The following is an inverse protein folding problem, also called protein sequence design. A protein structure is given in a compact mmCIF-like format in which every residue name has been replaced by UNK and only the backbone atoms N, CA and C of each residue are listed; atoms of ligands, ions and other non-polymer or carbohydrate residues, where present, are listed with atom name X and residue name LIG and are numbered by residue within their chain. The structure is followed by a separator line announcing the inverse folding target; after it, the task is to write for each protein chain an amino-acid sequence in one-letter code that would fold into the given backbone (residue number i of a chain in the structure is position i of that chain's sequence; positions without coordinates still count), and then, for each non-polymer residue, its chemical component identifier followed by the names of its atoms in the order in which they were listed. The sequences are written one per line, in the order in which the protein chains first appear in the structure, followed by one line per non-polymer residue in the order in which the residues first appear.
data_IF_789779085777
#
_entry.id   IF_789779085777
#
_cell.length_a   1.000
_cell.length_b   1.000
_cell.length_c   1.000
_cell.angle_alpha   90.00
_cell.angle_beta   90.00
_cell.angle_gamma   90.00
#
_symmetry.space_group_name_H-M   'P 1'
#
loop_
_entity.id
_entity.type
_entity.pdbx_description
1 polymer ?
#
# COMPACT_ATOMS: atom_id res chain seq x y z
N UNK A 1 32.00 30.63 88.52
CA UNK A 1 32.56 31.59 89.04
C UNK A 1 32.45 32.96 88.35
N UNK A 2 31.44 33.98 88.98
CA UNK A 2 31.03 35.54 88.24
C UNK A 2 31.62 35.85 86.80
N UNK A 3 30.60 36.32 86.11
CA UNK A 3 29.31 37.67 86.47
C UNK A 3 29.37 38.65 85.30
N UNK A 4 28.63 39.14 85.08
CA UNK A 4 28.06 40.64 84.69
C UNK A 4 28.99 41.77 83.59
N UNK A 5 28.49 42.28 83.35
CA UNK A 5 27.18 43.01 82.48
C UNK A 5 27.59 43.98 81.07
N UNK A 6 27.52 44.07 79.68
CA UNK A 6 26.20 45.57 79.55
C UNK A 6 26.05 45.28 78.28
N UNK A 7 24.90 45.54 77.69
CA UNK A 7 23.97 46.42 78.03
C UNK A 7 24.00 47.56 76.80
N UNK A 8 23.45 47.45 75.68
CA UNK A 8 22.61 48.18 74.39
C UNK A 8 21.85 47.87 73.73
N UNK A 9 20.38 48.34 73.98
CA UNK A 9 19.56 47.77 72.62
C UNK A 9 18.96 49.40 72.12
N UNK A 10 19.68 49.31 70.61
CA UNK A 10 18.62 50.87 70.10
C UNK A 10 17.33 50.19 70.02
N UNK A 11 16.27 51.20 70.47
CA UNK A 11 14.43 51.19 70.24
C UNK A 11 14.45 51.34 68.70
N UNK A 12 13.77 50.85 67.98
CA UNK A 12 13.02 51.08 66.81
C UNK A 12 11.90 51.62 67.02
N UNK A 13 11.78 52.65 66.30
CA UNK A 13 10.35 53.49 66.25
C UNK A 13 10.05 53.42 65.49
N UNK A 14 8.31 53.54 65.40
CA UNK A 14 6.97 52.83 64.80
C UNK A 14 7.37 53.67 63.09
N UNK A 15 8.26 54.53 62.53
CA UNK A 15 8.69 55.07 61.03
C UNK A 15 9.06 54.46 60.12
N UNK A 16 9.36 53.27 60.44
CA UNK A 16 9.83 52.07 59.54
C UNK A 16 9.40 51.00 58.77
N UNK A 17 7.76 50.86 59.28
CA UNK A 17 6.74 49.89 59.20
C UNK A 17 6.02 49.96 57.61
N UNK A 18 6.36 51.06 56.65
CA UNK A 18 5.93 51.38 55.44
C UNK A 18 6.57 51.11 54.08
N UNK A 19 7.29 49.99 54.22
CA UNK A 19 8.13 49.68 52.79
C UNK A 19 8.64 48.57 52.49
N UNK A 20 8.17 47.22 52.99
CA UNK A 20 8.53 46.00 52.82
C UNK A 20 7.37 45.15 52.72
N UNK A 21 6.61 45.63 51.90
CA UNK A 21 5.19 45.16 51.76
C UNK A 21 4.80 44.95 50.23
N UNK A 22 5.81 44.97 49.18
CA UNK A 22 5.61 44.65 47.77
C UNK A 22 6.63 43.26 47.56
N UNK A 23 6.70 41.97 48.25
CA UNK A 23 7.42 41.08 48.03
C UNK A 23 6.14 40.11 47.49
N UNK A 24 5.26 40.26 46.70
CA UNK A 24 4.02 39.52 46.36
C UNK A 24 4.82 38.46 45.78
N UNK A 25 4.55 37.74 45.67
CA UNK A 25 5.11 36.32 44.66
C UNK A 25 4.59 36.09 43.37
N UNK A 26 5.56 36.78 42.79
CA UNK A 26 5.92 36.29 40.83
C UNK A 26 6.76 35.17 40.94
N UNK A 27 6.14 34.24 41.23
CA UNK A 27 6.59 33.05 40.40
C UNK A 27 6.06 33.29 39.26
N UNK A 28 7.04 33.75 38.45
CA UNK A 28 7.11 33.77 37.01
C UNK A 28 6.86 32.08 36.70
N UNK A 29 5.71 31.80 36.64
CA UNK A 29 5.20 30.53 35.54
C UNK A 29 6.00 31.11 34.27
N UNK A 30 7.24 30.91 33.73
CA UNK A 30 7.56 31.07 32.55
C UNK A 30 6.36 30.04 32.03
N UNK A 31 5.65 30.94 30.68
CA UNK A 31 5.02 29.89 30.11
C UNK A 31 5.91 28.96 29.48
N UNK A 32 5.69 27.99 29.41
CA UNK A 32 6.20 26.71 28.68
C UNK A 32 6.19 26.94 27.55
N UNK A 33 7.70 27.35 26.95
CA UNK A 33 7.92 27.76 25.56
C UNK A 33 7.40 26.36 24.75
N UNK A 34 6.10 26.04 24.71
CA UNK A 34 5.62 25.01 23.77
C UNK A 34 6.66 25.65 22.45
N UNK A 35 7.17 24.69 22.17
CA UNK A 35 8.09 25.11 20.93
C UNK A 35 7.08 24.86 20.29
N UNK A 36 6.64 25.43 19.68
CA UNK A 36 5.89 25.64 18.29
C UNK A 36 6.91 24.74 17.48
N UNK A 37 5.93 23.75 16.98
CA UNK A 37 7.22 22.12 16.57
C UNK A 37 7.25 23.25 14.91
N UNK A 38 8.50 23.89 14.80
CA UNK A 38 9.12 25.20 14.13
C UNK A 38 9.79 24.45 12.86
N UNK A 39 9.80 23.01 13.00
CA UNK A 39 10.22 22.43 11.87
C UNK A 39 9.68 22.38 10.51
N UNK A 40 9.69 22.18 9.21
CA UNK A 40 8.85 22.06 8.11
C UNK A 40 8.41 20.97 8.17
N UNK A 41 7.13 20.86 7.63
CA UNK A 41 5.89 19.97 7.40
C UNK A 41 5.97 19.17 6.55
N UNK A 42 6.24 17.93 6.33
CA UNK A 42 5.87 16.79 5.53
C UNK A 42 4.58 16.33 5.58
N UNK A 43 3.86 16.42 5.15
CA UNK A 43 2.69 15.38 5.19
C UNK A 43 2.31 14.10 4.29
N UNK A 44 2.07 13.38 4.43
CA UNK A 44 2.00 11.91 3.72
C UNK A 44 0.37 11.65 3.81
N UNK A 45 -0.01 11.40 2.68
CA UNK A 45 -1.40 10.83 2.70
C UNK A 45 -1.42 9.37 2.15
N UNK A 46 -1.96 8.41 2.90
CA UNK A 46 -2.40 6.87 2.92
C UNK A 46 -0.82 5.78 3.59
N UNK A 47 -1.17 5.19 4.66
CA UNK A 47 -0.62 4.50 5.40
C UNK A 47 0.06 2.80 4.92
N UNK A 48 -0.46 3.11 3.18
CA UNK A 48 0.14 1.34 3.08
C UNK A 48 1.60 1.70 2.24
N UNK A 49 2.09 0.56 1.75
CA UNK A 49 3.49 0.74 1.27
C UNK A 49 4.61 1.37 0.87
N UNK A 50 3.63 2.46 0.46
CA UNK A 50 4.49 3.91 -0.10
C UNK A 50 4.34 4.47 0.99
N UNK A 51 3.24 5.11 1.70
CA UNK A 51 3.55 6.48 2.60
C UNK A 51 3.76 5.96 4.04
N UNK A 52 3.50 4.42 4.73
CA UNK A 52 4.08 4.28 5.73
C UNK A 52 5.72 4.21 5.51
N UNK A 53 6.20 3.37 4.59
CA UNK A 53 7.91 3.78 4.19
C UNK A 53 8.11 5.52 4.03
N UNK A 54 7.50 5.93 3.37
CA UNK A 54 7.67 7.34 3.09
C UNK A 54 7.44 8.05 4.36
N UNK A 55 7.22 7.87 5.58
CA UNK A 55 6.56 8.18 6.52
C UNK A 55 7.81 8.00 7.55
N UNK A 56 8.22 6.77 7.65
CA UNK A 56 9.56 6.07 8.53
C UNK A 56 10.49 6.50 8.16
N UNK A 57 10.83 6.76 6.37
CA UNK A 57 11.96 7.13 6.13
C UNK A 57 12.43 8.52 6.35
N UNK A 58 11.29 9.14 6.36
CA UNK A 58 11.51 10.83 6.40
C UNK A 58 11.73 11.15 8.48
N UNK A 59 10.82 10.24 8.83
CA UNK A 59 11.38 10.67 10.45
C UNK A 59 12.91 9.79 10.60
N UNK A 60 13.30 8.78 9.98
CA UNK A 60 14.54 8.21 10.24
C UNK A 60 15.64 9.34 9.71
N UNK A 61 15.82 9.95 8.42
CA UNK A 61 16.65 10.41 7.53
C UNK A 61 16.88 12.20 7.55
N UNK A 62 15.37 12.36 8.51
CA UNK A 62 15.18 13.88 8.82
C UNK A 62 14.50 14.66 10.23
N UNK A 63 15.26 14.38 11.24
CA UNK A 63 14.08 14.30 12.19
C UNK A 63 14.08 15.74 12.69
N UNK A 64 14.97 16.71 11.93
CA UNK A 64 13.98 17.99 11.79
C UNK A 64 12.91 18.36 11.12
N UNK A 65 12.33 17.58 10.36
CA UNK A 65 11.14 17.81 10.11
C UNK A 65 9.86 17.19 10.42
N UNK A 66 8.72 17.83 10.83
CA UNK A 66 7.70 17.19 11.52
C UNK A 66 6.75 16.22 10.21
N UNK A 67 6.67 15.53 10.57
CA UNK A 67 5.77 13.98 9.90
C UNK A 67 4.66 14.01 10.06
N UNK A 68 3.73 13.91 9.65
CA UNK A 68 2.07 13.86 10.01
C UNK A 68 1.64 12.50 8.80
N UNK A 69 1.12 11.65 9.04
CA UNK A 69 0.50 10.73 8.32
C UNK A 69 -0.76 10.18 8.40
N UNK A 70 -1.80 10.73 7.36
CA UNK A 70 -2.94 10.98 7.62
C UNK A 70 -3.96 9.07 6.86
N UNK A 71 -4.04 8.60 7.64
CA UNK A 71 -4.59 7.45 6.89
C UNK A 71 -6.22 7.26 7.91
N UNK A 72 -6.95 6.69 7.18
CA UNK A 72 -8.47 6.52 7.30
C UNK A 72 -8.56 5.46 8.31
N UNK A 73 -7.81 4.33 8.74
CA UNK A 73 -7.50 3.42 9.31
C UNK A 73 -6.71 2.71 10.25
N UNK A 74 -7.30 2.21 11.35
CA UNK A 74 -6.41 1.79 12.55
C UNK A 74 -5.21 0.91 12.32
N UNK A 75 -5.28 0.32 11.42
CA UNK A 75 -4.24 -1.02 11.06
C UNK A 75 -4.58 -1.14 9.66
N UNK A 76 -3.62 -1.65 8.94
CA UNK A 76 -2.98 -2.09 7.87
C UNK A 76 -3.13 -3.58 7.13
N UNK A 77 -4.25 -3.94 6.51
CA UNK A 77 -4.28 -5.16 6.13
C UNK A 77 -3.13 -5.23 5.05
N UNK A 78 -2.62 -5.75 4.32
CA UNK A 78 -1.92 -6.10 3.21
C UNK A 78 -2.46 -7.08 2.32
N UNK A 79 -2.89 -6.52 1.15
CA UNK A 79 -3.13 -7.33 -0.37
C UNK A 79 -1.97 -8.55 -0.30
N UNK A 80 -0.95 -8.38 -0.21
CA UNK A 80 -0.33 -9.02 -0.60
C UNK A 80 -0.19 -10.41 0.71
N UNK A 81 0.23 -11.44 0.44
CA UNK A 81 -0.21 -12.34 1.33
C UNK A 81 -1.77 -12.51 1.70
N UNK A 82 -2.48 -11.74 1.44
CA UNK A 82 -4.25 -12.09 1.13
C UNK A 82 -4.38 -13.36 0.78
N UNK A 83 -3.38 -13.45 -0.66
CA UNK A 83 -3.87 -15.07 -1.27
C UNK A 83 -3.36 -16.32 -0.55
N UNK A 84 -2.35 -16.19 0.60
CA UNK A 84 -2.04 -17.24 1.45
C UNK A 84 -3.24 -17.49 2.40
N UNK A 85 -4.08 -16.41 2.67
CA UNK A 85 -5.04 -16.68 3.59
C UNK A 85 -6.52 -17.40 2.54
N UNK A 86 -6.58 -17.39 1.27
CA UNK A 86 -7.31 -17.87 0.31
C UNK A 86 -6.97 -19.60 -0.03
N UNK A 87 -5.67 -19.33 0.04
CA UNK A 87 -5.04 -20.83 0.08
C UNK A 87 -4.74 -21.76 1.50
N UNK A 88 -5.39 -20.90 2.77
CA UNK A 88 -5.43 -21.38 3.96
C UNK A 88 -4.41 -21.74 4.84
N UNK A 89 -3.22 -20.87 4.27
CA UNK A 89 -2.22 -20.77 5.41
C UNK A 89 -1.96 -19.66 6.07
N UNK A 90 -2.20 -18.62 5.87
CA UNK A 90 -2.43 -17.48 6.77
C UNK A 90 -3.48 -17.33 7.39
N UNK A 91 -3.68 -16.22 8.60
CA UNK A 91 -4.72 -16.00 9.18
C UNK A 91 -4.76 -14.32 8.83
N UNK A 92 -5.78 -13.99 8.92
CA UNK A 92 -6.11 -12.30 8.40
C UNK A 92 -5.01 -11.52 9.45
N UNK A 93 -4.95 -11.89 11.24
CA UNK A 93 -4.13 -11.09 12.03
C UNK A 93 -2.95 -11.39 11.93
N UNK A 94 -2.01 -11.84 10.90
CA UNK A 94 -1.02 -12.19 10.36
C UNK A 94 -0.30 -11.40 9.10
N UNK A 95 -1.38 -10.85 8.52
CA UNK A 95 -1.06 -9.57 7.86
C UNK A 95 -1.61 -8.49 7.96
N UNK A 96 -2.41 -7.93 9.20
CA UNK A 96 -2.28 -6.71 9.69
C UNK A 96 -1.60 -5.98 10.70
N UNK A 97 -1.42 -4.77 9.85
CA UNK A 97 -0.41 -4.48 10.54
C UNK A 97 -0.39 -2.89 11.30
N UNK A 98 -0.35 -2.80 12.88
CA UNK A 98 -0.19 -1.47 13.63
C UNK A 98 0.45 -0.87 13.38
N UNK A 99 0.15 1.22 13.03
CA UNK A 99 1.19 1.88 13.40
C UNK A 99 2.11 2.22 14.22
N UNK A 100 1.84 1.27 15.32
CA UNK A 100 2.32 1.95 17.12
C UNK A 100 3.68 2.47 17.08
N UNK A 101 4.66 1.24 15.49
CA UNK A 101 5.96 1.73 15.48
C UNK A 101 6.43 3.07 14.83
N UNK A 102 5.79 3.69 13.96
CA UNK A 102 5.58 5.12 13.49
C UNK A 102 5.38 5.90 14.60
N UNK A 103 4.19 6.17 15.22
CA UNK A 103 3.91 6.73 16.40
C UNK A 103 5.22 6.45 17.17
N UNK A 104 6.02 5.57 17.82
CA UNK A 104 6.63 5.59 18.49
C UNK A 104 7.92 6.06 18.12
N UNK A 105 8.57 6.13 16.58
CA UNK A 105 9.12 7.18 16.28
C UNK A 105 8.95 8.76 15.65
N UNK A 106 7.89 9.01 16.46
CA UNK A 106 7.47 10.16 16.40
C UNK A 106 6.80 10.35 14.99
N UNK A 107 5.93 9.69 14.38
CA UNK A 107 5.27 10.34 13.28
C UNK A 107 3.92 10.72 13.40
N UNK A 108 3.30 11.82 13.41
CA UNK A 108 1.84 12.00 13.84
C UNK A 108 0.99 11.76 13.15
N UNK A 109 0.20 10.25 13.39
CA UNK A 109 -0.39 9.78 12.99
C UNK A 109 -1.89 9.64 13.20
N UNK A 110 -2.67 10.28 11.77
CA UNK A 110 -4.11 10.82 11.85
C UNK A 110 -4.95 10.12 11.48
N UNK A 111 -5.76 9.38 12.14
CA UNK A 111 -6.87 8.62 11.58
C UNK A 111 -7.81 9.46 11.16
N UNK A 112 -7.86 9.71 10.06
CA UNK A 112 -8.80 10.15 9.45
C UNK A 112 -8.74 9.98 7.84
N UNK A 113 -9.81 10.42 7.12
CA UNK A 113 -9.72 11.02 5.35
C UNK A 113 -9.31 11.71 4.83
N UNK A 114 -8.45 11.71 4.04
CA UNK A 114 -8.25 13.34 3.43
C UNK A 114 -9.28 12.96 2.46
N UNK A 115 -9.49 14.32 2.03
CA UNK A 115 -10.97 14.23 1.24
C UNK A 115 -10.68 15.26 0.32
N UNK A 116 -9.82 16.40 0.36
CA UNK A 116 -9.01 17.50 -0.49
C UNK A 116 -7.67 17.79 -0.28
N UNK A 117 -7.35 18.51 -1.71
CA UNK A 117 -6.27 19.08 -1.71
C UNK A 117 -5.65 20.59 -1.80
N UNK A 118 -5.28 21.09 -1.95
CA UNK A 118 -5.38 22.61 -2.20
C UNK A 118 -4.07 22.94 -2.25
N UNK A 119 -3.39 22.71 -3.73
CA UNK A 119 -2.05 22.85 -4.08
C UNK A 119 -1.47 23.78 -3.99
N UNK A 120 -2.40 25.21 -3.52
CA UNK A 120 -2.08 26.71 -4.11
C UNK A 120 -1.54 27.30 -2.30
N UNK A 121 -2.76 26.50 -1.39
CA UNK A 121 -2.83 27.15 -0.03
C UNK A 121 -1.97 25.99 0.65
N UNK A 122 -1.34 24.92 -0.35
CA UNK A 122 -0.70 24.16 0.73
C UNK A 122 -1.71 23.15 1.80
N UNK A 123 -2.68 22.64 1.53
CA UNK A 123 -3.46 22.63 2.48
C UNK A 123 -4.08 21.29 2.07
N UNK A 124 -4.24 20.44 3.15
CA UNK A 124 -5.34 18.85 3.42
C UNK A 124 -6.45 19.69 3.56
N UNK A 125 -7.43 19.02 3.53
CA UNK A 125 -8.82 18.85 4.19
C UNK A 125 -9.38 17.48 4.03
N UNK A 126 -9.73 16.99 5.56
CA UNK A 126 -10.22 15.89 6.13
C UNK A 126 -11.51 15.68 6.18
N UNK A 127 -11.98 14.78 6.05
CA UNK A 127 -13.48 14.22 6.28
C UNK A 127 -14.40 15.27 7.29
N UNK A 128 -13.55 15.51 8.20
CA UNK A 128 -14.66 15.85 9.11
C UNK A 128 -13.91 17.71 9.25
N UNK A 129 -13.26 18.33 8.30
CA UNK A 129 -13.26 19.42 7.61
C UNK A 129 -12.41 19.75 8.23
N UNK A 130 -11.61 19.34 9.43
CA UNK A 130 -10.24 19.41 10.06
C UNK A 130 -9.32 19.70 8.92
N UNK A 131 -8.03 20.76 8.60
CA UNK A 131 -7.09 21.08 8.16
C UNK A 131 -5.46 21.18 8.40
N UNK A 132 -4.87 20.45 7.29
CA UNK A 132 -3.60 20.16 7.99
C UNK A 132 -2.74 21.01 6.65
N UNK A 133 -1.72 22.30 7.10
CA UNK A 133 -1.22 22.17 6.53
C UNK A 133 0.25 21.90 5.79
N UNK A 134 0.97 21.91 4.76
CA UNK A 134 2.25 21.68 4.73
C UNK A 134 3.25 22.48 4.26
N UNK A 135 4.05 21.83 3.60
CA UNK A 135 5.36 22.40 3.03
C UNK A 135 5.67 21.76 1.94
N UNK A 136 6.11 20.38 2.01
CA UNK A 136 5.60 19.24 0.85
C UNK A 136 4.70 17.95 1.59
N UNK A 137 3.95 17.34 0.39
CA UNK A 137 3.12 16.56 0.12
C UNK A 137 3.47 15.25 -0.21
N UNK A 138 3.43 13.88 0.37
CA UNK A 138 3.60 12.85 -0.22
C UNK A 138 1.59 12.10 -0.37
N UNK A 139 2.04 11.83 -1.29
CA UNK A 139 0.41 11.53 -1.73
C UNK A 139 0.81 9.32 -2.38
N UNK A 140 0.34 9.11 -1.53
CA UNK A 140 0.03 6.95 -1.80
C UNK A 140 -1.09 6.54 -1.01
N UNK A 141 -2.00 7.07 -2.13
CA UNK A 141 -3.50 6.35 -1.69
C UNK A 141 -3.87 5.00 -2.43
N UNK A 142 -2.94 4.35 -3.17
CA UNK A 142 -2.99 3.27 -4.40
C UNK A 142 -4.27 3.13 -4.90
N UNK A 143 -4.98 2.45 -5.24
CA UNK A 143 -6.09 2.45 -6.19
C UNK A 143 -7.27 2.62 -5.89
N UNK A 144 -8.20 3.05 -6.91
CA UNK A 144 -10.08 2.56 -6.81
C UNK A 144 -10.20 1.74 -7.79
N UNK A 145 -11.67 1.15 -7.92
CA UNK A 145 -12.01 0.06 -8.38
C UNK A 145 -13.07 1.13 -9.04
N UNK A 146 -12.76 0.43 -10.95
CA UNK A 146 -13.76 1.10 -11.65
C UNK A 146 -15.25 0.23 -11.77
N UNK A 147 -15.56 0.60 -10.85
CA UNK A 147 -17.02 -0.28 -10.37
C UNK A 147 -18.27 -0.43 -11.55
N UNK A 148 -18.04 1.03 -12.56
CA UNK A 148 -18.78 0.69 -13.66
C UNK A 148 -18.29 0.21 -14.68
N UNK A 149 -17.52 0.02 -15.12
CA UNK A 149 -16.70 -1.18 -15.91
C UNK A 149 -17.28 -2.33 -16.05
N UNK A 150 -17.86 -3.37 -15.35
CA UNK A 150 -18.42 -4.40 -15.05
C UNK A 150 -19.88 -4.11 -15.09
N UNK A 151 -20.75 -4.34 -16.04
CA UNK A 151 -21.97 -4.26 -15.86
C UNK A 151 -22.74 -5.59 -14.98
N UNK A 152 -23.51 -4.24 -13.96
CA UNK A 152 -24.05 -5.29 -12.94
C UNK A 152 -22.86 -5.40 -11.39
N UNK A 153 -21.97 -4.90 -11.54
CA UNK A 153 -21.18 -5.21 -10.80
C UNK A 153 -20.49 -3.64 -9.77
N UNK A 154 -21.82 -3.38 -9.06
CA UNK A 154 -21.58 -2.76 -7.78
C UNK A 154 -21.00 -2.73 -6.74
N UNK A 155 -21.43 -1.99 -5.83
CA UNK A 155 -20.53 -2.18 -4.30
C UNK A 155 -21.44 -3.80 -4.00
N UNK A 156 -23.01 -3.54 -4.32
CA UNK A 156 -23.96 -4.71 -3.23
C UNK A 156 -23.23 -6.15 -4.19
N UNK A 157 -22.84 -6.16 -5.57
CA UNK A 157 -22.39 -7.16 -6.33
C UNK A 157 -21.06 -7.55 -5.73
N UNK A 158 -20.06 -6.83 -4.85
CA UNK A 158 -19.37 -6.97 -4.49
C UNK A 158 -19.15 -7.49 -2.87
N UNK A 159 -20.33 -8.20 -2.33
CA UNK A 159 -20.47 -8.96 -1.23
C UNK A 159 -20.80 -10.26 -1.90
N UNK A 160 -21.32 -10.41 -2.95
CA UNK A 160 -21.38 -11.88 -4.01
C UNK A 160 -20.36 -12.42 -4.53
N UNK A 161 -19.57 -11.32 -5.09
CA UNK A 161 -18.19 -11.65 -5.97
C UNK A 161 -17.86 -10.84 -5.52
N UNK A 162 -16.75 -11.04 -4.31
CA UNK A 162 -15.84 -10.16 -3.43
C UNK A 162 -14.45 -10.05 -4.23
N UNK A 163 -13.70 -9.03 -5.02
CA UNK A 163 -12.73 -8.55 -5.72
C UNK A 163 -11.69 -9.17 -4.69
N UNK A 164 -11.20 -8.67 -3.43
CA UNK A 164 -10.38 -9.20 -2.36
C UNK A 164 -8.97 -8.61 -2.98
N UNK A 165 -8.96 -7.39 -3.90
CA UNK A 165 -8.07 -6.13 -4.26
C UNK A 165 -7.51 -5.14 -3.29
N UNK A 166 -8.37 -4.86 -2.47
CA UNK A 166 -8.35 -3.62 -1.41
C UNK A 166 -8.20 -4.53 -0.01
N UNK A 167 -6.90 -4.29 0.28
CA UNK A 167 -6.88 -4.68 2.11
C UNK A 167 -7.80 -4.25 2.63
N UNK A 168 -8.05 -2.72 3.18
CA UNK A 168 -9.41 -2.34 3.17
C UNK A 168 -9.07 -2.88 5.03
N UNK A 169 -10.42 -3.27 5.72
CA UNK A 169 -10.70 -3.94 7.32
C UNK A 169 -10.26 -5.31 7.04
N UNK A 170 -9.87 -6.09 5.56
CA UNK A 170 -9.84 -7.49 5.52
C UNK A 170 -10.92 -8.03 4.94
N UNK A 171 -12.26 -7.37 5.06
CA UNK A 171 -13.72 -7.71 4.90
C UNK A 171 -14.07 -8.72 3.46
N UNK A 172 -13.31 -8.03 2.37
CA UNK A 172 -13.54 -8.78 1.11
C UNK A 172 -12.48 -10.12 0.58
N UNK A 173 -11.61 -9.94 1.39
CA UNK A 173 -10.70 -11.21 1.68
C UNK A 173 -11.57 -12.07 2.37
N UNK A 174 -11.93 -12.11 3.56
CA UNK A 174 -12.68 -13.09 4.21
C UNK A 174 -14.15 -13.48 4.09
N UNK A 175 -14.66 -12.84 3.33
CA UNK A 175 -16.08 -12.49 2.09
C UNK A 175 -15.29 -14.21 1.16
N UNK A 176 -14.32 -13.85 0.49
CA UNK A 176 -13.99 -14.88 -0.66
C UNK A 176 -13.74 -15.86 0.03
N UNK A 177 -12.42 -16.25 1.02
CA UNK A 177 -12.32 -17.09 1.99
C UNK A 177 -13.81 -18.19 2.31
N UNK A 178 -14.61 -17.43 3.35
CA UNK A 178 -15.52 -18.44 3.40
C UNK A 178 -16.46 -18.68 2.09
N UNK A 179 -16.44 -18.06 0.80
CA UNK A 179 -17.74 -18.99 0.06
C UNK A 179 -16.65 -19.98 -0.40
N UNK A 180 -15.33 -20.02 -0.28
CA UNK A 180 -14.17 -21.09 -0.88
C UNK A 180 -14.60 -22.24 -0.10
N UNK A 181 -14.52 -22.18 1.04
CA UNK A 181 -14.61 -23.01 2.44
C UNK A 181 -16.21 -23.54 2.32
N UNK A 182 -17.00 -22.70 1.67
CA UNK A 182 -18.30 -23.66 1.65
C UNK A 182 -18.96 -23.83 -0.38
N UNK A 183 -17.61 -23.97 -0.71
CA UNK A 183 -17.97 -24.41 -1.91
C UNK A 183 -18.32 -25.62 -2.23
N UNK A 184 -19.52 -26.25 -2.71
CA UNK A 184 -20.10 -27.44 -3.21
C UNK A 184 -19.36 -28.05 -3.77
N UNK A 185 -19.18 -29.56 -3.21
CA UNK A 185 -18.29 -30.42 -3.95
C UNK A 185 -18.52 -30.48 -5.63
N UNK A 186 -16.95 -30.61 -6.17
CA UNK A 186 -17.53 -30.14 -7.92
C UNK A 186 -17.58 -28.82 -8.00
N UNK A 187 -18.29 -28.04 -7.49
CA UNK A 187 -18.47 -26.84 -7.75
C UNK A 187 -17.54 -25.91 -8.27
N UNK A 188 -17.68 -24.51 -9.12
CA UNK A 188 -16.89 -24.24 -9.90
C UNK A 188 -16.48 -22.76 -9.29
N UNK A 189 -15.08 -22.41 -9.44
CA UNK A 189 -14.53 -20.77 -9.17
C UNK A 189 -14.32 -20.12 -10.43
N UNK A 190 -15.06 -18.98 -10.68
CA UNK A 190 -14.87 -18.14 -11.63
C UNK A 190 -13.69 -16.70 -10.96
N UNK A 191 -12.82 -16.57 -12.00
CA UNK A 191 -12.60 -15.17 -11.66
C UNK A 191 -12.08 -14.41 -13.60
N UNK A 192 -12.62 -13.13 -12.50
CA UNK A 192 -12.56 -12.27 -13.68
C UNK A 192 -11.36 -11.27 -13.46
N UNK A 193 -10.67 -11.28 -14.55
CA UNK A 193 -9.35 -10.51 -14.33
C UNK A 193 -8.81 -9.32 -15.63
N UNK A 194 -9.01 -8.22 -14.75
CA UNK A 194 -9.06 -6.54 -15.82
C UNK A 194 -7.36 -6.98 -16.85
N UNK A 195 -8.15 -5.86 -17.92
CA UNK A 195 -6.87 -5.41 -18.59
C UNK A 195 -5.31 -4.73 -17.99
N UNK A 196 -4.59 -4.33 -18.54
CA UNK A 196 -3.39 -3.78 -18.16
C UNK A 196 -4.07 -1.94 -18.02
N UNK A 197 -3.77 -1.17 -17.28
CA UNK A 197 -2.55 -1.42 -15.84
C UNK A 197 -3.53 -1.38 -14.72
N UNK A 198 -2.91 -2.28 -13.85
CA UNK A 198 -3.46 -2.50 -12.67
C UNK A 198 -2.29 -3.12 -11.53
N UNK A 199 -2.93 -2.70 -10.27
CA UNK A 199 -1.99 -2.88 -9.37
C UNK A 199 -1.62 -5.02 -9.07
N UNK A 200 -0.25 -4.99 -8.95
CA UNK A 200 0.40 -6.26 -9.13
C UNK A 200 -0.01 -7.32 -9.78
N UNK A 201 0.68 -7.14 -11.14
CA UNK A 201 0.28 -8.21 -12.61
C UNK A 201 0.38 -9.56 -12.52
N UNK A 202 1.26 -9.91 -11.57
CA UNK A 202 1.03 -11.60 -11.42
C UNK A 202 0.04 -12.10 -10.21
N UNK A 203 -0.05 -10.89 -9.51
CA UNK A 203 -1.66 -11.32 -8.27
C UNK A 203 -2.36 -12.39 -8.62
N UNK A 204 -3.65 -12.03 -9.61
CA UNK A 204 -4.86 -12.75 -9.95
C UNK A 204 -4.05 -14.35 -10.13
N UNK A 205 -3.28 -14.70 -10.79
CA UNK A 205 -2.43 -15.84 -11.05
C UNK A 205 -1.81 -16.86 -9.66
N UNK A 206 -1.06 -15.97 -9.00
CA UNK A 206 -1.04 -16.53 -7.64
C UNK A 206 -2.36 -17.05 -6.64
N UNK A 207 -3.69 -16.29 -7.02
CA UNK A 207 -4.63 -16.14 -6.27
C UNK A 207 -5.20 -17.76 -6.98
N UNK A 208 -5.28 -17.48 -8.25
CA UNK A 208 -5.55 -18.51 -8.13
C UNK A 208 -4.96 -20.50 -7.93
N UNK A 209 -3.17 -19.88 -8.42
CA UNK A 209 -2.60 -20.94 -7.46
C UNK A 209 -3.02 -21.31 -6.34
N UNK A 210 -3.28 -20.56 -5.31
CA UNK A 210 -3.56 -20.80 -3.94
C UNK A 210 -4.89 -20.88 -4.05
N UNK A 211 -5.79 -20.86 -4.28
CA UNK A 211 -6.99 -21.29 -4.76
C UNK A 211 -7.27 -22.92 -4.76
N UNK A 212 -6.86 -23.20 -5.99
CA UNK A 212 -6.34 -24.70 -6.39
C UNK A 212 -5.47 -25.76 -5.39
N UNK A 213 -4.85 -24.55 -4.27
CA UNK A 213 -3.98 -25.66 -3.28
C UNK A 213 -4.97 -25.96 -2.27
N UNK A 214 -5.79 -25.04 -2.01
CA UNK A 214 -6.83 -25.44 -0.83
C UNK A 214 -7.65 -26.28 -1.31
N UNK A 215 -8.50 -25.99 -2.47
CA UNK A 215 -9.63 -27.10 -3.13
C UNK A 215 -8.47 -28.46 -3.63
N UNK A 216 -7.47 -28.55 -4.01
CA UNK A 216 -6.87 -29.82 -3.77
C UNK A 216 -7.40 -30.58 -3.27
N UNK A 217 -6.89 -30.23 -1.68
CA UNK A 217 -7.05 -30.48 -0.75
C UNK A 217 -8.38 -30.72 -0.19
N UNK A 218 -9.74 -30.23 -0.50
CA UNK A 218 -11.15 -29.95 0.47
C UNK A 218 -11.93 -30.28 -0.70
N UNK A 219 -11.88 -29.90 -1.42
CA UNK A 219 -12.46 -30.29 -2.63
C UNK A 219 -11.64 -30.67 -4.20
N UNK A 220 -11.05 -31.61 -4.63
CA UNK A 220 -10.47 -32.14 -5.83
C UNK A 220 -10.76 -32.40 -6.64
N UNK A 221 -12.66 -32.39 -6.69
CA UNK A 221 -13.33 -32.57 -7.86
C UNK A 221 -13.81 -30.63 -8.59
N UNK A 222 -13.24 -29.91 -7.75
CA UNK A 222 -13.96 -28.62 -8.37
C UNK A 222 -13.04 -27.90 -9.70
N UNK A 223 -13.65 -26.88 -10.25
CA UNK A 223 -13.17 -26.62 -11.31
C UNK A 223 -13.08 -24.71 -10.76
N UNK A 224 -11.50 -24.39 -11.57
CA UNK A 224 -11.72 -23.37 -12.01
C UNK A 224 -11.22 -22.26 -12.73
N UNK A 225 -12.13 -21.82 -13.39
CA UNK A 225 -12.57 -21.15 -14.57
C UNK A 225 -12.03 -19.54 -14.11
N UNK A 226 -10.47 -19.29 -14.94
CA UNK A 226 -10.22 -18.04 -14.95
C UNK A 226 -10.07 -17.14 -16.65
N UNK A 227 -10.94 -16.08 -16.33
CA UNK A 227 -11.29 -16.00 -17.33
C UNK A 227 -10.44 -14.21 -17.68
N UNK A 228 -9.87 -14.15 -18.72
CA UNK A 228 -8.66 -12.92 -18.60
C UNK A 228 -8.67 -11.78 -19.70
N UNK A 229 -9.22 -10.51 -19.50
CA UNK A 229 -8.92 -10.01 -20.38
C UNK A 229 -7.74 -9.60 -21.28
N UNK A 230 -6.96 -10.38 -21.09
CA UNK A 230 -5.72 -10.29 -21.98
C UNK A 230 -5.03 -11.73 -22.33
N UNK A 231 -4.47 -11.61 -23.76
CA UNK A 231 -3.65 -13.16 -24.23
C UNK A 231 -2.33 -13.53 -23.71
N UNK A 232 -1.59 -12.57 -22.68
CA UNK A 232 -0.84 -12.95 -22.11
C UNK A 232 -0.59 -11.91 -20.67
N UNK A 233 -0.08 -12.93 -19.72
CA UNK A 233 0.47 -12.27 -18.11
C UNK A 233 1.66 -12.81 -18.03
N UNK A 234 2.08 -12.09 -17.00
CA UNK A 234 3.03 -11.70 -15.88
C UNK A 234 3.50 -13.42 -15.51
N UNK A 235 4.63 -13.53 -15.92
CA UNK A 235 4.91 -14.82 -15.37
C UNK A 235 4.31 -16.55 -15.91
N UNK A 236 3.72 -16.18 -17.23
CA UNK A 236 2.47 -16.78 -17.51
C UNK A 236 3.51 -18.41 -17.92
N UNK A 237 4.75 -18.64 -18.53
CA UNK A 237 4.97 -19.57 -18.81
C UNK A 237 5.22 -20.71 -17.34
N UNK A 238 5.54 -19.72 -16.27
CA UNK A 238 6.33 -20.14 -14.83
C UNK A 238 5.01 -20.80 -14.27
N UNK A 239 3.61 -19.92 -14.18
CA UNK A 239 2.46 -20.90 -13.66
C UNK A 239 1.74 -21.78 -13.84
N UNK A 240 1.94 -21.49 -15.64
CA UNK A 240 1.20 -22.97 -16.74
C UNK A 240 2.19 -24.35 -16.21
N UNK A 241 3.30 -23.73 -16.29
CA UNK A 241 4.24 -24.90 -15.78
C UNK A 241 3.97 -25.60 -13.95
N UNK A 242 3.79 -24.80 -13.12
CA UNK A 242 3.41 -24.95 -12.13
C UNK A 242 1.75 -25.68 -11.85
N UNK A 243 0.97 -25.11 -12.94
CA UNK A 243 -0.18 -25.59 -12.35
C UNK A 243 -0.69 -27.21 -12.88
N UNK A 244 0.33 -27.43 -14.18
CA UNK A 244 0.16 -28.50 -14.76
C UNK A 244 0.46 -30.23 -13.95
N UNK A 245 1.98 -29.43 -12.99
CA UNK A 245 2.25 -30.19 -11.69
C UNK A 245 1.44 -30.35 -10.97
N UNK A 246 1.01 -29.29 -10.37
CA UNK A 246 0.59 -29.33 -8.69
C UNK A 246 -1.02 -29.74 -9.10
N UNK A 247 -1.65 -29.35 -9.88
CA UNK A 247 -3.45 -29.22 -10.41
C UNK A 247 -4.09 -29.54 -11.06
N UNK A 248 -3.02 -30.22 -12.25
CA UNK A 248 -3.90 -30.79 -13.37
C UNK A 248 -4.50 -30.50 -14.59
N UNK A 249 -5.59 -30.83 -14.12
CA UNK A 249 -7.16 -30.19 -15.21
C UNK A 249 -8.13 -29.35 -14.19
N UNK A 250 -7.66 -28.69 -12.86
CA UNK A 250 -8.48 -28.34 -12.17
C UNK A 250 -8.15 -26.43 -12.36
N UNK A 251 -7.61 -26.02 -13.46
CA UNK A 251 -7.48 -24.69 -13.45
C UNK A 251 -7.97 -24.42 -15.34
N UNK A 252 -8.34 -23.97 -15.65
CA UNK A 252 -8.86 -23.00 -17.35
C UNK A 252 -8.37 -21.97 -17.39
N UNK A 253 -7.51 -21.99 -18.14
CA UNK A 253 -6.85 -19.92 -18.05
C UNK A 253 -7.77 -19.95 -19.84
N UNK A 254 -8.56 -18.66 -19.87
CA UNK A 254 -9.40 -18.54 -21.05
C UNK A 254 -9.14 -16.85 -21.27
N UNK A 255 -7.94 -17.06 -22.52
CA UNK A 255 -7.29 -15.48 -22.28
C UNK A 255 -8.77 -14.78 -23.71
N UNK A 256 -8.45 -13.56 -23.92
CA UNK A 256 -9.43 -12.49 -24.16
C UNK A 256 -9.89 -12.83 -25.83
N UNK A 257 -8.16 -13.66 -26.81
CA UNK A 257 -9.01 -14.30 -27.71
C UNK A 257 -9.65 -15.32 -27.82
N UNK A 258 -9.88 -15.91 -26.98
CA UNK A 258 -10.82 -16.97 -26.42
C UNK A 258 -12.14 -16.97 -25.77
N UNK A 259 -12.64 -15.17 -26.05
CA UNK A 259 -13.49 -14.70 -24.75
C UNK A 259 -13.74 -14.71 -23.45
N UNK A 260 -12.40 -14.54 -22.94
CA UNK A 260 -11.68 -14.52 -21.70
C UNK A 260 -12.07 -13.31 -20.83
N UNK A 261 -12.66 -12.21 -21.75
CA UNK A 261 -13.11 -11.03 -21.13
C UNK A 261 -14.44 -10.66 -20.46
N UNK A 262 -14.52 -10.67 -19.26
CA UNK A 262 -16.14 -10.88 -18.67
C UNK A 262 -16.18 -8.94 -18.74
N UNK A 263 -17.75 -8.77 -19.10
CA UNK A 263 -18.36 -7.91 -19.34
C UNK A 263 -19.76 -7.42 -18.59
N UNK A 264 -19.97 -8.73 -18.05
CA UNK A 264 -21.26 -8.22 -17.16
C UNK A 264 -21.50 -9.35 -16.00
N UNK A 265 -21.93 -9.27 -15.26
CA UNK A 265 -21.88 -10.14 -14.01
C UNK A 265 -23.90 -10.38 -13.68
N UNK A 266 -24.31 -11.33 -13.44
CA UNK A 266 -25.49 -11.67 -12.47
C UNK A 266 -25.38 -11.65 -11.44
N UNK A 267 -25.48 -10.86 -10.00
CA UNK A 267 -25.28 -11.62 -8.64
C UNK A 267 -26.30 -12.67 -8.26
N UNK A 268 -27.52 -12.30 -8.57
CA UNK A 268 -28.62 -13.49 -8.17
C UNK A 268 -28.64 -14.45 -8.91
N UNK A 269 -28.20 -14.92 -9.81
CA UNK A 269 -28.28 -16.15 -10.96
C UNK A 269 -26.68 -16.66 -10.76
N UNK A 270 -25.67 -15.65 -10.08
CA UNK A 270 -24.05 -16.08 -10.21
C UNK A 270 -23.68 -16.65 -11.47
N UNK A 271 -24.00 -15.00 -12.26
CA UNK A 271 -23.56 -15.58 -13.71
C UNK A 271 -22.07 -14.60 -14.32
N UNK A 272 -21.04 -14.94 -14.79
CA UNK A 272 -20.36 -13.98 -15.62
C UNK A 272 -20.84 -14.14 -17.28
N UNK A 273 -20.75 -13.00 -17.99
CA UNK A 273 -20.96 -12.83 -18.68
C UNK A 273 -20.06 -12.27 -19.79
N UNK A 274 -19.47 -13.01 -20.61
CA UNK A 274 -18.37 -12.65 -21.78
C UNK A 274 -18.69 -11.88 -22.71
N UNK A 275 -17.55 -11.44 -22.84
CA UNK A 275 -17.87 -10.19 -24.20
C UNK A 275 -18.83 -10.52 -25.21
N UNK A 276 -18.59 -11.80 -25.78
CA UNK A 276 -19.29 -12.52 -26.69
C UNK A 276 -20.75 -12.97 -26.53
N UNK A 277 -21.02 -12.52 -25.05
CA UNK A 277 -22.27 -12.70 -24.24
C UNK A 277 -22.61 -14.08 -24.00
N UNK A 278 -21.36 -15.17 -23.61
CA UNK A 278 -21.65 -16.47 -23.01
C UNK A 278 -22.33 -16.30 -21.29
N UNK A 279 -22.88 -16.88 -21.20
CA UNK A 279 -23.33 -17.06 -19.59
C UNK A 279 -22.57 -18.09 -18.96
N UNK A 280 -21.12 -18.00 -18.23
CA UNK A 280 -20.86 -18.65 -17.31
C UNK A 280 -21.29 -18.88 -15.77
N UNK A 281 -22.13 -20.29 -14.91
CA UNK A 281 -22.28 -20.02 -13.93
C UNK A 281 -21.53 -20.42 -13.37
N UNK A 282 -21.11 -19.46 -11.75
CA UNK A 282 -20.28 -19.69 -10.77
C UNK A 282 -20.66 -20.46 -9.86
N UNK A 283 -20.15 -20.83 -8.81
CA UNK A 283 -20.56 -21.21 -7.82
C UNK A 283 -19.99 -20.28 -6.19
N UNK A 284 -18.64 -19.74 -6.79
CA UNK A 284 -17.94 -19.01 -6.30
C UNK A 284 -17.18 -18.34 -7.27
N UNK A 285 -17.43 -16.44 -7.10
CA UNK A 285 -17.29 -15.72 -8.24
C UNK A 285 -16.21 -14.51 -7.28
N UNK A 286 -14.59 -14.56 -7.92
CA UNK A 286 -13.63 -13.37 -7.77
C UNK A 286 -13.46 -12.48 -9.24
N UNK A 287 -14.22 -11.11 -8.93
CA UNK A 287 -14.79 -10.24 -10.03
C UNK A 287 -13.29 -9.15 -9.41
N UNK A 288 -12.16 -9.34 -10.62
CA UNK A 288 -10.90 -8.00 -10.33
C UNK A 288 -11.71 -6.84 -11.51
N UNK A 289 -12.28 -5.62 -10.90
CA UNK A 289 -12.57 -4.76 -11.60
C UNK A 289 -11.35 -3.49 -11.84
N UNK A 290 -11.22 -3.49 -13.41
CA UNK A 290 -10.42 -2.08 -13.84
C UNK A 290 -10.27 -1.13 -12.91
N UNK A 291 -8.84 -0.40 -12.92
CA UNK A 291 -8.63 0.10 -11.52
C UNK A 291 -8.12 1.41 -12.32
N UNK A 292 -7.97 2.94 -11.32
CA UNK A 292 -7.90 4.01 -11.20
C UNK A 292 -6.84 4.43 -10.13
N UNK A 293 -6.23 5.99 -10.12
CA UNK A 293 -5.89 6.27 -8.77
C UNK A 293 -6.95 6.81 -7.64
N UNK A 294 -6.81 5.95 -6.52
CA UNK A 294 -7.80 6.46 -5.52
C UNK A 294 -8.24 8.09 -5.72
N UNK A 295 -9.74 8.42 -5.20
CA UNK A 295 -10.09 9.64 -5.08
C UNK A 295 -9.23 10.98 -5.25
N UNK A 296 -8.43 10.72 -3.60
CA UNK A 296 -8.13 12.04 -3.57
C UNK A 296 -6.67 12.43 -4.32
N UNK A 297 -6.80 11.37 -5.29
CA UNK A 297 -4.98 11.71 -6.22
C UNK A 297 -6.11 12.33 -7.61
N UNK A 298 -7.10 11.37 -7.67
CA UNK A 298 -7.99 11.83 -8.91
C UNK A 298 -8.50 13.43 -9.21
N UNK A 299 -9.36 13.02 -8.39
CA UNK A 299 -10.59 14.15 -8.37
C UNK A 299 -9.86 15.69 -7.60
N UNK A 300 -8.84 15.73 -7.43
CA UNK A 300 -7.65 16.86 -6.95
C UNK A 300 -6.83 17.84 -8.03
N UNK A 301 -7.29 16.89 -9.47
CA UNK A 301 -6.87 17.48 -10.41
C UNK A 301 -5.53 16.89 -10.59
N UNK A 302 -5.05 16.20 -9.86
CA UNK A 302 -3.65 15.27 -9.90
C UNK A 302 -3.05 14.26 -11.44
N UNK A 303 -4.41 14.09 -11.07
CA UNK A 303 -4.46 12.84 -12.15
C UNK A 303 -4.79 13.12 -13.94
N UNK A 304 -4.14 12.63 -15.24
CA UNK A 304 -4.55 12.80 -16.16
C UNK A 304 -5.64 12.16 -16.77
N UNK A 305 -6.12 12.29 -18.14
CA UNK A 305 -7.38 11.21 -18.58
C UNK A 305 -7.19 10.31 -18.76
N UNK A 306 -6.25 9.23 -18.18
CA UNK A 306 -5.99 7.54 -18.17
C UNK A 306 -6.39 7.45 -16.60
N UNK A 307 -6.99 8.70 -15.97
CA UNK A 307 -7.25 8.17 -14.24
C UNK A 307 -5.84 8.04 -13.15
N UNK A 308 -4.55 8.30 -13.84
CA UNK A 308 -3.41 8.45 -12.87
C UNK A 308 -2.73 9.15 -13.14
N UNK A 309 -1.59 9.46 -12.37
CA UNK A 309 -1.11 10.96 -11.84
C UNK A 309 0.66 10.61 -12.51
N UNK A 310 0.67 11.59 -14.10
CA UNK A 310 1.54 11.78 -14.35
C UNK A 310 2.69 12.56 -13.45
N UNK A 311 3.79 11.62 -13.19
CA UNK A 311 5.08 12.63 -12.08
C UNK A 311 5.90 12.33 -12.73
N UNK A 312 6.92 13.55 -12.81
CA UNK A 312 8.46 13.75 -12.83
C UNK A 312 9.76 12.28 -12.15
N UNK A 313 9.99 11.72 -13.25
CA UNK A 313 10.46 10.35 -12.80
C UNK A 313 11.96 10.32 -12.26
N UNK A 314 12.40 11.47 -11.86
CA UNK A 314 14.01 11.84 -10.43
C UNK A 314 12.91 11.58 -9.23
N UNK A 315 12.01 12.90 -9.33
CA UNK A 315 11.19 13.16 -7.99
C UNK A 315 10.00 12.94 -7.69
N UNK A 316 9.27 12.23 -8.13
CA UNK A 316 8.16 11.76 -8.26
C UNK A 316 6.80 12.83 -7.48
N UNK A 317 7.05 14.09 -8.55
CA UNK A 317 6.53 15.58 -8.05
C UNK A 317 5.45 14.83 -9.12
N UNK A 318 4.24 15.48 -8.75
CA UNK A 318 3.06 15.39 -9.65
C UNK A 318 3.45 16.53 -10.49
N UNK A 319 3.18 16.45 -12.02
CA UNK A 319 3.89 17.61 -13.15
C UNK A 319 2.32 18.84 -12.67
N UNK A 320 1.01 18.69 -12.27
CA UNK A 320 0.27 19.25 -11.70
C UNK A 320 0.40 20.15 -10.67
N UNK A 321 1.34 19.42 -10.10
CA UNK A 321 1.54 20.28 -8.70
C UNK A 321 3.10 19.79 -7.82
N UNK A 322 3.87 20.53 -8.04
CA UNK A 322 5.77 20.23 -7.66
C UNK A 322 5.26 20.18 -6.42
N UNK A 323 5.06 20.75 -5.35
CA UNK A 323 5.21 20.49 -3.69
C UNK A 323 4.30 19.27 -3.52
N UNK A 324 3.93 18.52 -4.64
CA UNK A 324 3.40 16.92 -4.22
C UNK A 324 3.83 16.12 -4.96
N UNK A 325 4.10 15.14 -4.08
CA UNK A 325 4.99 13.79 -5.02
C UNK A 325 4.09 12.70 -4.58
N UNK A 326 4.08 12.12 -5.75
CA UNK A 326 2.73 10.91 -5.93
C UNK A 326 3.28 9.38 -5.97
N UNK A 327 3.23 8.62 -5.24
CA UNK A 327 4.43 7.52 -5.08
C UNK A 327 3.27 6.04 -4.88
N UNK A 328 3.37 5.12 -5.53
CA UNK A 328 2.94 3.95 -5.62
C UNK A 328 1.92 3.49 -6.67
N UNK A 329 0.65 2.64 -6.52
CA UNK A 329 0.05 2.49 -7.62
C UNK A 329 -0.47 3.76 -8.07
N UNK A 330 -0.79 5.08 -7.53
CA UNK A 330 -1.32 5.96 -8.39
C UNK A 330 -0.77 6.55 -9.19
N UNK A 331 0.77 6.49 -9.32
CA UNK A 331 1.04 7.11 -10.33
C UNK A 331 1.41 6.56 -11.65
N UNK A 332 1.90 7.44 -12.62
CA UNK A 332 2.26 6.97 -13.99
C UNK A 332 3.91 6.43 -14.42
N UNK A 333 4.72 5.32 -13.27
CA UNK A 333 5.45 4.95 -13.45
C UNK A 333 6.58 4.32 -14.28
N UNK A 334 5.70 4.07 -15.45
CA UNK A 334 6.20 3.32 -16.39
C UNK A 334 7.64 3.09 -16.62
N UNK A 335 8.54 1.73 -16.81
CA UNK A 335 7.74 0.38 -16.96
C UNK A 335 7.82 -0.20 -15.18
N UNK A 336 8.08 0.37 -14.34
CA UNK A 336 7.76 -0.56 -12.70
C UNK A 336 6.42 -0.53 -12.74
N UNK A 337 5.99 -1.86 -12.27
CA UNK A 337 5.00 -2.38 -11.89
C UNK A 337 4.22 -1.32 -10.47
N UNK A 338 2.05 -1.44 -10.59
CA UNK A 338 1.91 -1.37 -9.56
C UNK A 338 2.31 -2.69 -8.79
N UNK A 339 3.35 -2.32 -7.75
CA UNK A 339 3.83 -3.25 -6.30
C UNK A 339 4.24 -2.67 -5.19
N UNK A 340 3.84 -3.47 -4.27
CA UNK A 340 4.50 -3.04 -2.84
C UNK A 340 5.95 -2.50 -2.99
N UNK A 341 6.60 -3.71 -3.40
CA UNK A 341 8.58 -3.27 -3.62
C UNK A 341 8.41 -1.95 -4.54
N UNK A 342 7.59 -1.65 -5.74
CA UNK A 342 8.06 -0.18 -6.31
C UNK A 342 7.54 0.41 -5.14
N UNK A 343 6.23 0.93 -4.89
CA UNK A 343 6.06 1.86 -3.33
C UNK A 343 6.92 1.87 -2.34
N UNK A 344 7.25 1.24 -1.69
CA UNK A 344 8.57 1.36 -0.82
C UNK A 344 9.41 1.56 -1.14
N UNK A 345 10.54 1.08 -2.99
CA UNK A 345 10.96 1.79 -3.22
C UNK A 345 11.21 3.42 -3.45
N UNK A 346 10.69 3.61 -4.02
CA UNK A 346 10.30 4.88 -4.93
C UNK A 346 10.10 6.03 -3.63
N UNK A 347 9.02 5.02 -2.56
CA UNK A 347 9.12 6.37 -1.13
C UNK A 347 10.33 7.55 -0.80
N UNK A 348 11.15 6.48 -0.98
CA UNK A 348 12.62 6.54 -0.65
C UNK A 348 12.92 7.75 -1.30
N UNK A 349 12.81 7.89 -2.26
CA UNK A 349 13.56 8.63 -3.22
C UNK A 349 12.18 10.07 -3.19
N UNK A 350 11.17 10.20 -3.26
CA UNK A 350 10.16 10.97 -3.25
C UNK A 350 10.41 11.86 -2.25
N UNK A 351 10.68 11.65 -0.75
CA UNK A 351 10.55 11.80 0.49
C UNK A 351 12.49 12.45 0.28
N UNK A 352 13.27 12.29 -0.49
CA UNK A 352 14.78 12.81 -0.15
C UNK A 352 14.51 13.83 -1.64
N UNK A 353 13.89 13.48 -2.63
CA UNK A 353 13.79 14.75 -3.24
C UNK A 353 12.69 16.21 -3.07
N UNK A 354 11.87 15.57 -1.61
CA UNK A 354 10.90 16.72 -1.57
C UNK A 354 11.74 17.74 -0.59
N UNK A 355 12.44 17.16 0.42
CA UNK A 355 13.06 17.84 1.52
C UNK A 355 13.73 18.70 0.88
N UNK A 356 15.07 18.18 -0.53
CA UNK A 356 16.16 18.64 -1.07
C UNK A 356 15.27 19.79 -1.57
N UNK A 357 14.37 19.82 -2.38
CA UNK A 357 13.82 21.31 -2.96
C UNK A 357 12.89 22.12 -1.52
N UNK A 358 12.76 21.71 -0.51
CA UNK A 358 12.30 22.27 0.79
C UNK A 358 13.73 23.00 0.76
N UNK A 359 14.60 22.55 1.05
CA UNK A 359 16.44 23.06 1.23
C UNK A 359 16.68 24.30 0.26
N UNK A 360 16.12 24.17 -1.12
CA UNK A 360 16.33 24.68 -1.85
C UNK A 360 18.42 23.41 -2.89
N UNK A 361 17.70 22.47 -2.54
CA UNK A 361 19.19 21.48 -3.14
C UNK A 361 18.41 20.99 -4.17
N UNK A 362 19.48 20.34 -4.67
CA UNK A 362 18.93 19.58 -6.07
C UNK A 362 18.58 18.06 -5.74
N UNK A 363 17.43 17.95 -5.83
CA UNK A 363 16.79 16.14 -5.76
C UNK A 363 18.26 15.30 -6.17
N UNK A 364 17.94 14.11 -5.32
CA UNK A 364 19.37 12.89 -5.14
C UNK A 364 19.66 12.33 -6.96
N UNK A 365 20.79 12.61 -7.72
CA UNK A 365 20.81 12.15 -8.63
C UNK A 365 21.16 10.65 -8.58
N UNK A 366 21.18 10.18 -9.96
CA UNK A 366 21.02 8.29 -9.92
C UNK A 366 20.23 7.41 -9.62
N UNK A 367 18.87 7.73 -9.19
CA UNK A 367 18.28 7.00 -8.59
C UNK A 367 17.97 5.10 -8.95
N UNK A 368 18.17 4.60 -8.25
CA UNK A 368 17.90 2.93 -8.50
C UNK A 368 16.54 2.76 -7.97
N UNK A 369 15.97 1.82 -8.49
CA UNK A 369 14.08 1.34 -7.70
C UNK A 369 14.70 -0.43 -8.31
N UNK A 370 14.21 -0.90 -7.06
CA UNK A 370 13.81 -2.02 -7.51
C UNK A 370 12.59 -2.80 -7.03
N UNK A 371 12.31 -3.82 -7.62
CA UNK A 371 10.85 -4.59 -7.54
C UNK A 371 11.21 -6.39 -7.66
N UNK A 372 10.72 -6.66 -6.80
CA UNK A 372 10.36 -8.42 -6.65
C UNK A 372 9.35 -8.78 -6.31
N UNK A 373 8.71 -9.49 -7.28
CA UNK A 373 7.37 -9.66 -7.47
C UNK A 373 7.41 -11.76 -7.15
N UNK A 374 7.30 -11.94 -5.65
CA UNK A 374 7.07 -13.26 -5.33
C UNK A 374 5.93 -13.81 -5.58
N UNK A 375 5.39 -15.01 -6.00
CA UNK A 375 4.37 -15.64 -6.08
C UNK A 375 4.23 -17.14 -5.80
N UNK A 376 3.27 -17.32 -4.41
CA UNK A 376 3.06 -18.75 -4.52
C UNK A 376 2.12 -19.64 -5.29
N UNK A 377 2.47 -20.82 -5.66
CA UNK A 377 1.76 -21.65 -6.31
C UNK A 377 1.44 -22.38 -5.22
N UNK A 378 2.13 -22.98 -3.75
CA UNK A 378 1.76 -23.92 -3.02
C UNK A 378 2.66 -23.99 -1.89
N UNK A 379 2.36 -25.29 -0.91
CA UNK A 379 3.87 -24.90 0.35
C UNK A 379 5.26 -24.51 -0.32
N UNK A 380 5.68 -25.38 -1.17
CA UNK A 380 7.06 -25.43 -1.07
C UNK A 380 7.20 -25.26 -2.63
N UNK A 381 6.40 -24.04 -3.18
CA UNK A 381 6.47 -23.91 -4.42
C UNK A 381 6.22 -22.32 -4.79
N UNK A 382 7.33 -21.68 -4.74
CA UNK A 382 6.66 -20.15 -5.26
C UNK A 382 8.10 -19.45 -6.72
N UNK A 383 7.48 -18.98 -7.31
CA UNK A 383 8.14 -18.19 -8.22
C UNK A 383 8.18 -16.77 -8.68
N UNK A 384 9.14 -16.18 -9.06
CA UNK A 384 9.50 -14.65 -8.85
C UNK A 384 9.57 -14.44 -10.33
N UNK A 385 9.62 -12.26 -10.01
CA UNK A 385 10.03 -11.65 -11.38
C UNK A 385 10.73 -10.55 -10.59
N UNK A 386 12.00 -10.35 -10.97
CA UNK A 386 12.52 -8.78 -10.12
C UNK A 386 13.20 -8.27 -11.41
N UNK A 387 13.30 -6.98 -11.25
CA UNK A 387 13.50 -6.14 -12.26
C UNK A 387 14.30 -4.53 -11.65
N UNK A 388 15.53 -4.29 -11.57
CA UNK A 388 16.38 -3.34 -11.85
C UNK A 388 15.85 -1.96 -12.51
N UNK A 389 15.47 -0.35 -12.40
CA UNK A 389 15.00 0.63 -12.73
C UNK A 389 16.05 2.00 -12.82
N UNK A 390 16.01 2.20 -13.51
CA UNK A 390 17.07 3.62 -13.63
C UNK A 390 16.58 4.53 -14.06
N UNK A 391 16.79 6.08 -14.01
CA UNK A 391 16.23 6.93 -15.36
C UNK A 391 16.97 6.95 -16.50
N UNK A 392 16.52 7.29 -17.57
CA UNK A 392 16.85 7.12 -19.03
C UNK A 392 17.43 8.15 -19.14
N UNK A 393 18.40 8.58 -20.08
CA UNK A 393 18.96 9.16 -20.80
C UNK A 393 17.66 10.68 -21.10
N UNK A 394 16.88 10.46 -21.16
CA UNK A 394 15.50 11.22 -22.07
C UNK A 394 14.95 11.51 -21.34
N UNK A 395 14.73 11.69 -19.81
CA UNK A 395 14.26 12.12 -18.72
C UNK A 395 13.16 10.75 -18.13
N UNK A 396 12.74 9.46 -18.79
CA UNK A 396 11.73 8.94 -18.05
C UNK A 396 12.40 8.07 -17.37
N UNK A 397 11.97 6.72 -17.24
CA UNK A 397 12.66 5.55 -16.54
C UNK A 397 12.75 4.14 -17.32
N UNK A 398 13.49 3.53 -16.93
CA UNK A 398 14.19 2.06 -18.15
C UNK A 398 14.50 1.36 -17.16
N UNK A 399 14.41 -0.04 -17.67
CA UNK A 399 14.91 -1.16 -16.75
C UNK A 399 16.02 -1.27 -17.37
N UNK A 400 17.31 -1.59 -16.15
CA UNK A 400 18.20 -1.65 -16.51
C UNK A 400 18.37 -2.97 -17.23
N UNK A 401 19.40 -2.60 -18.42
CA UNK A 401 19.53 -3.67 -19.26
C UNK A 401 20.89 -4.75 -18.59
N UNK A 402 19.89 -6.21 -18.84
CA UNK A 402 21.49 -7.49 -18.32
C UNK A 402 21.16 -7.88 -16.86
N UNK A 403 19.69 -7.34 -16.03
CA UNK A 403 19.46 -7.59 -15.10
C UNK A 403 18.13 -7.92 -14.81
N UNK A 404 18.22 -8.39 -13.13
CA UNK A 404 16.77 -9.01 -12.98
C UNK A 404 16.14 -10.17 -13.27
N UNK A 405 14.87 -10.45 -14.27
CA UNK A 405 14.74 -11.50 -14.60
C UNK A 405 13.17 -12.28 -14.03
N UNK A 406 12.93 -13.38 -14.80
CA UNK A 406 12.15 -14.31 -13.92
C UNK A 406 12.00 -15.55 -13.73
N UNK A 407 11.90 -16.10 -12.60
CA UNK A 407 12.40 -17.66 -12.14
C UNK A 407 13.23 -18.90 -13.52
N UNK A 408 13.50 -19.22 -13.57
CA UNK A 408 14.12 -19.70 -14.90
C UNK A 408 13.29 -21.39 -14.70
N UNK A 409 12.73 -21.48 -15.86
CA UNK A 409 11.64 -22.90 -16.37
C UNK A 409 12.82 -23.76 -17.21
N UNK A 410 12.36 -25.20 -16.92
CA UNK A 410 13.46 -26.38 -17.07
C UNK A 410 12.52 -27.45 -16.32
N UNK A 411 12.98 -28.43 -16.14
CA UNK A 411 12.46 -29.58 -15.48
C UNK A 411 11.60 -29.71 -14.60
N UNK A 412 10.70 -29.72 -13.77
CA UNK A 412 10.48 -29.39 -12.79
C UNK A 412 11.37 -30.08 -11.22
N UNK A 413 11.31 -31.21 -11.43
CA UNK A 413 12.58 -32.30 -10.84
C UNK A 413 13.79 -31.50 -10.04
N UNK A 414 14.26 -30.84 -11.59
CA UNK A 414 15.54 -30.16 -11.27
C UNK A 414 15.21 -29.16 -10.52
N UNK A 415 14.22 -28.32 -10.52
CA UNK A 415 13.56 -27.20 -10.26
C UNK A 415 13.13 -27.20 -8.59
N UNK A 416 13.10 -27.99 -8.30
CA UNK A 416 12.18 -28.31 -7.06
C UNK A 416 13.13 -27.69 -5.73
N UNK A 417 14.03 -27.57 -5.66
CA UNK A 417 15.26 -27.04 -4.57
C UNK A 417 14.57 -25.38 -5.04
N UNK A 418 14.94 -24.78 -5.94
CA UNK A 418 15.01 -23.34 -6.09
C UNK A 418 13.30 -22.96 -5.97
N UNK A 419 11.97 -24.06 -6.18
CA UNK A 419 10.93 -23.66 -5.74
C UNK A 419 10.43 -23.44 -4.62
N UNK A 420 10.99 -24.15 -3.82
CA UNK A 420 11.05 -24.03 -2.32
C UNK A 420 12.04 -23.09 -1.71
N UNK A 421 12.70 -22.67 -2.07
CA UNK A 421 13.63 -21.32 -1.66
C UNK A 421 13.31 -19.99 -2.42
N UNK A 422 12.39 -20.21 -2.88
CA UNK A 422 11.93 -19.29 -3.36
C UNK A 422 10.82 -18.88 -2.17
N UNK A 423 9.66 -20.07 -2.37
CA UNK A 423 8.38 -19.59 -1.16
C UNK A 423 9.53 -19.11 0.62
N UNK A 424 10.32 -19.74 0.95
CA UNK A 424 10.97 -19.36 2.07
C UNK A 424 11.75 -17.91 1.76
N UNK A 425 11.94 -17.35 0.26
CA UNK A 425 12.66 -16.49 0.14
C UNK A 425 11.22 -15.00 0.31
N UNK A 426 10.23 -15.75 -0.44
CA UNK A 426 8.74 -14.57 -0.49
C UNK A 426 8.25 -14.21 1.16
N UNK A 427 8.36 -14.95 2.37
CA UNK A 427 8.52 -15.62 3.59
C UNK A 427 8.88 -14.53 4.22
N UNK A 428 10.79 -14.21 4.17
CA UNK A 428 11.24 -13.51 4.42
C UNK A 428 11.23 -11.99 3.76
N UNK A 429 11.04 -11.81 2.53
CA UNK A 429 10.70 -10.50 1.95
C UNK A 429 9.40 -10.25 2.49
N UNK A 430 8.38 -10.68 2.89
CA UNK A 430 7.40 -10.08 3.59
C UNK A 430 7.30 -9.86 5.05
N UNK A 431 8.11 -10.35 5.89
CA UNK A 431 8.45 -10.00 7.13
C UNK A 431 8.97 -9.15 7.26
N UNK A 432 10.38 -8.55 6.10
CA UNK A 432 11.21 -7.87 5.92
C UNK A 432 10.93 -6.66 5.44
N UNK A 433 9.91 -6.64 4.15
CA UNK A 433 9.39 -5.06 3.96
C UNK A 433 8.32 -4.73 5.19
N UNK A 434 7.47 -5.12 5.80
CA UNK A 434 6.30 -5.23 6.40
C UNK A 434 7.11 -4.56 7.67
N UNK A 435 8.13 -5.01 8.23
CA UNK A 435 9.39 -4.49 9.13
C UNK A 435 9.16 -3.16 9.35
N UNK A 436 10.13 -3.08 7.34
CA UNK A 436 10.65 -1.62 7.15
C UNK A 436 9.70 -0.75 6.69
N UNK A 437 8.40 -0.72 6.84
CA UNK A 437 7.26 -0.01 6.51
C UNK A 437 7.19 0.46 8.14
N UNK A 438 6.62 -0.48 9.07
CA UNK A 438 6.26 -0.16 9.86
C UNK A 438 6.26 -0.21 11.54
N UNK A 439 7.93 -0.62 11.55
CA UNK A 439 8.63 -0.17 12.82
C UNK A 439 8.98 0.71 13.27
#
# INVERSE_FOLDING_TARGET
MNGFSNGFSPKLTRRHFGALLAGSAFTLAAPAILRADSGPRLVVIGGGFGGASAARFARISYPDVNVTLIEPYDSFVTCPYGNLILGGKRALPQITHSYDGLRARGVDVVQNRARDIDPVAKRVTLADDTRIAYDKLIVSPGIALRRDAIEGYDEAASEIFPHAWMGGDGSQISILRRQLEALPEGGVVGLAIPPNPFRCPPGPYERISMIAHHLKQHNPRAKILAFDAKDGFSKQGLFQDGWAELYGDMIEWIPASQDGTITAVDPQERVFISEFGERHKVDVGNVIPPQYAAAIARDTGLADDSGWVPVDPLTFAAEAAPDIHVIGDANIGSPMPKSGYVANSTSKQAVAAAIADLRGEAAPADPVYFNTCYSHLGDDYAVSVAAIFRKDGEGGIMATPDSGGLSPRGPLSELAYNRRREAEYADAWYDSITTDMFS
#
